data_IF_290548860096
#
_entry.id   IF_290548860096
#
_cell.length_a   1.000
_cell.length_b   1.000
_cell.length_c   1.000
_cell.angle_alpha   90.00
_cell.angle_beta   90.00
_cell.angle_gamma   90.00
#
_symmetry.space_group_name_H-M   'P 1'
#
loop_
_entity.id
_entity.type
_entity.pdbx_description
1 polymer ?
#
# COMPACT_ATOMS: atom_id res chain seq x y z
N UNK A 1 -7.12 6.76 26.44
CA UNK A 1 -5.98 5.75 25.89
C UNK A 1 -6.48 4.63 25.57
N UNK A 2 -6.33 4.57 23.98
CA UNK A 2 -7.11 3.31 22.96
C UNK A 2 -6.24 1.90 23.60
N UNK A 3 -7.38 1.10 24.15
CA UNK A 3 -6.24 -0.11 24.44
C UNK A 3 -6.61 -0.93 23.16
N UNK A 4 -5.39 -1.69 22.61
CA UNK A 4 -4.95 -2.04 21.25
C UNK A 4 -5.19 -3.55 22.55
N UNK A 5 -6.02 -4.22 21.80
CA UNK A 5 -6.17 -5.94 22.16
C UNK A 5 -5.50 -6.51 21.41
N UNK A 6 -4.16 -6.74 22.25
CA UNK A 6 -3.57 -7.98 21.12
C UNK A 6 -3.87 -9.25 21.17
N UNK A 7 -4.76 -9.41 20.02
CA UNK A 7 -4.70 -10.81 19.62
C UNK A 7 -3.92 -11.86 19.50
N UNK A 8 -3.82 -12.60 20.60
CA UNK A 8 -2.52 -13.65 20.78
C UNK A 8 -2.84 -14.88 19.84
N UNK A 9 -1.73 -15.36 19.19
CA UNK A 9 -2.39 -16.62 18.83
C UNK A 9 -2.96 -18.01 19.64
N UNK A 10 -3.02 -17.76 20.66
CA UNK A 10 -3.78 -18.76 21.86
C UNK A 10 -5.59 -18.23 21.57
N UNK A 11 -5.72 -17.36 21.32
CA UNK A 11 -6.78 -16.36 21.14
C UNK A 11 -7.33 -16.80 19.91
N UNK A 12 -6.76 -16.67 18.66
CA UNK A 12 -7.57 -17.43 17.24
C UNK A 12 -7.41 -18.86 17.52
N UNK A 13 -5.92 -19.64 18.11
CA UNK A 13 -6.20 -21.07 18.30
C UNK A 13 -8.15 -21.65 18.56
N UNK A 14 -8.27 -20.60 19.66
CA UNK A 14 -9.50 -21.24 20.81
C UNK A 14 -10.60 -20.82 19.91
N UNK A 15 -10.75 -19.71 18.79
CA UNK A 15 -11.94 -19.18 18.27
C UNK A 15 -12.06 -20.33 17.36
N UNK A 16 -11.06 -20.94 16.90
CA UNK A 16 -11.37 -22.58 16.01
C UNK A 16 -11.73 -23.28 16.41
N UNK A 17 -11.62 -23.73 17.47
CA UNK A 17 -11.70 -24.82 18.22
C UNK A 17 -13.07 -24.57 18.68
N UNK A 18 -13.74 -23.66 18.79
CA UNK A 18 -15.06 -23.35 19.41
C UNK A 18 -16.06 -22.89 17.89
N UNK A 19 -15.63 -23.65 16.69
CA UNK A 19 -16.21 -23.47 15.44
C UNK A 19 -16.48 -25.08 14.84
N UNK A 20 -16.13 -26.16 15.97
CA UNK A 20 -16.61 -27.51 15.40
C UNK A 20 -18.10 -27.90 15.03
N UNK A 21 -18.43 -27.73 13.91
CA UNK A 21 -19.23 -28.37 12.87
C UNK A 21 -20.95 -28.39 13.86
N UNK A 22 -21.48 -27.51 14.30
CA UNK A 22 -22.66 -27.77 15.03
C UNK A 22 -23.75 -27.63 14.32
N UNK A 23 -24.33 -28.13 13.08
CA UNK A 23 -25.40 -28.09 12.26
C UNK A 23 -25.37 -29.23 11.90
N UNK A 24 -25.26 -30.08 12.03
CA UNK A 24 -25.36 -32.11 11.28
C UNK A 24 -25.17 -33.08 12.58
N UNK A 25 -26.77 -33.05 12.81
CA UNK A 25 -27.44 -34.52 14.02
C UNK A 25 -27.57 -33.84 15.47
N UNK A 26 -29.21 -34.46 15.04
CA UNK A 26 -30.04 -35.02 15.57
C UNK A 26 -30.40 -35.92 15.67
N UNK A 27 -30.16 -37.37 15.11
CA UNK A 27 -31.21 -38.13 14.76
C UNK A 27 -30.75 -39.34 15.27
N UNK A 28 -30.86 -40.13 16.12
CA UNK A 28 -30.26 -41.47 17.30
C UNK A 28 -30.61 -42.29 15.78
N UNK A 29 -28.92 -42.81 15.37
CA UNK A 29 -28.75 -43.42 14.30
C UNK A 29 -28.73 -44.88 15.79
N UNK A 30 -29.37 -45.95 15.01
CA UNK A 30 -29.66 -47.00 15.61
C UNK A 30 -27.79 -48.00 15.37
N UNK A 31 -27.31 -48.67 16.35
CA UNK A 31 -25.98 -49.29 16.34
C UNK A 31 -26.25 -50.20 15.16
N UNK A 32 -26.16 -50.25 13.88
CA UNK A 32 -26.08 -50.67 12.78
C UNK A 32 -24.48 -51.96 13.20
N UNK A 33 -24.67 -53.21 13.10
CA UNK A 33 -24.00 -54.05 13.54
C UNK A 33 -23.11 -54.13 11.84
N UNK A 34 -22.31 -53.40 11.66
CA UNK A 34 -21.87 -53.66 10.27
C UNK A 34 -20.75 -54.57 10.47
N UNK A 35 -20.48 -55.58 9.41
CA UNK A 35 -19.69 -56.59 9.57
C UNK A 35 -18.14 -55.76 9.52
N UNK A 36 -17.32 -56.67 10.44
CA UNK A 36 -15.52 -55.45 10.49
C UNK A 36 -15.16 -56.17 9.19
N UNK A 37 -14.90 -54.59 8.46
CA UNK A 37 -14.59 -54.58 7.25
C UNK A 37 -13.02 -55.01 6.97
N UNK A 38 -12.35 -55.93 6.51
CA UNK A 38 -10.90 -56.55 6.67
C UNK A 38 -9.98 -55.28 6.11
N UNK A 39 -10.54 -54.34 5.39
CA UNK A 39 -9.80 -53.16 4.76
C UNK A 39 -9.68 -52.05 6.09
N UNK A 40 -10.68 -51.95 6.75
CA UNK A 40 -10.59 -51.22 8.02
C UNK A 40 -9.16 -51.15 8.88
N UNK A 41 -8.15 -51.88 8.81
CA UNK A 41 -7.04 -51.65 9.44
C UNK A 41 -5.98 -51.59 8.58
N UNK A 42 -6.16 -51.49 6.86
CA UNK A 42 -5.76 -51.06 6.66
C UNK A 42 -5.38 -49.99 5.83
N UNK A 43 -3.88 -48.85 6.54
CA UNK A 43 -4.06 -47.84 5.95
C UNK A 43 -3.86 -47.16 4.51
N UNK A 44 -4.81 -47.70 3.75
CA UNK A 44 -5.22 -47.42 2.33
C UNK A 44 -4.81 -45.54 2.34
N UNK A 45 -3.91 -44.82 1.66
CA UNK A 45 -4.10 -43.67 1.00
C UNK A 45 -5.09 -43.17 0.01
N UNK A 46 -5.61 -42.29 0.60
CA UNK A 46 -7.16 -42.31 -0.30
C UNK A 46 -6.80 -41.70 -1.10
N UNK A 47 -5.61 -40.77 -1.23
CA UNK A 47 -4.96 -40.00 -2.34
C UNK A 47 -3.47 -40.15 -3.14
N UNK A 48 -3.34 -40.66 -3.96
CA UNK A 48 -1.90 -40.76 -4.28
C UNK A 48 -1.12 -39.20 -4.18
N UNK A 49 0.32 -39.40 -4.30
CA UNK A 49 1.50 -38.21 -3.83
C UNK A 49 1.51 -37.39 -5.17
N UNK A 50 0.59 -37.89 -6.21
CA UNK A 50 0.66 -37.08 -7.45
C UNK A 50 -1.37 -36.44 -7.65
N UNK A 51 -2.08 -36.41 -7.00
CA UNK A 51 -3.36 -36.57 -6.96
C UNK A 51 -3.59 -35.28 -5.05
N UNK A 52 -2.68 -35.71 -4.48
CA UNK A 52 -2.55 -34.81 -3.46
C UNK A 52 -1.76 -33.45 -3.80
N UNK A 53 -0.88 -33.59 -4.89
CA UNK A 53 -0.04 -32.42 -5.55
C UNK A 53 -0.88 -31.52 -6.70
N UNK A 54 -1.49 -32.05 -7.10
CA UNK A 54 -3.00 -31.55 -7.98
C UNK A 54 -3.96 -31.02 -7.26
N UNK A 55 -4.57 -31.56 -6.49
CA UNK A 55 -5.39 -30.86 -5.14
C UNK A 55 -5.34 -29.44 -4.93
N UNK A 56 -4.00 -29.56 -4.55
CA UNK A 56 -3.23 -28.87 -3.89
C UNK A 56 -2.89 -27.61 -4.97
N UNK A 57 -2.33 -28.05 -6.23
CA UNK A 57 -1.96 -26.73 -6.90
C UNK A 57 -3.66 -26.14 -7.53
N UNK A 58 -4.54 -26.64 -7.64
CA UNK A 58 -6.06 -26.58 -8.27
C UNK A 58 -7.02 -25.61 -6.60
N UNK A 59 -6.59 -26.35 -6.04
CA UNK A 59 -7.04 -25.27 -4.59
C UNK A 59 -5.84 -24.14 -4.37
N UNK A 60 -5.01 -23.66 -4.89
CA UNK A 60 -4.36 -22.94 -4.72
C UNK A 60 -4.56 -21.99 -6.08
N UNK A 61 -5.50 -22.49 -6.97
CA UNK A 61 -5.59 -21.29 -8.43
C UNK A 61 -6.83 -20.55 -8.17
N UNK A 62 -7.78 -21.78 -7.40
CA UNK A 62 -9.08 -21.19 -7.34
C UNK A 62 -8.71 -20.38 -6.04
N UNK A 63 -8.30 -20.16 -5.55
CA UNK A 63 -8.01 -19.35 -4.19
C UNK A 63 -7.24 -17.71 -4.68
N UNK A 64 -6.55 -18.24 -6.05
CA UNK A 64 -6.11 -17.06 -6.59
C UNK A 64 -7.39 -16.24 -7.55
N UNK A 65 -8.01 -17.07 -8.24
CA UNK A 65 -9.00 -16.57 -9.35
C UNK A 65 -10.28 -15.91 -8.49
N UNK A 66 -10.66 -16.65 -6.86
CA UNK A 66 -11.77 -15.80 -6.08
C UNK A 66 -11.03 -14.49 -5.53
N UNK A 67 -10.09 -14.25 -5.32
CA UNK A 67 -9.23 -13.23 -5.02
C UNK A 67 -8.65 -11.72 -5.70
N UNK A 68 -8.93 -12.37 -6.96
CA UNK A 68 -8.32 -11.64 -8.36
C UNK A 68 -10.04 -10.80 -8.77
N UNK A 69 -11.27 -11.21 -8.15
CA UNK A 69 -12.41 -10.39 -8.48
C UNK A 69 -12.85 -9.51 -7.99
N UNK A 70 -12.24 -9.34 -6.20
CA UNK A 70 -12.25 -8.38 -5.56
C UNK A 70 -11.47 -7.38 -5.05
N UNK A 71 -10.85 -6.97 -5.87
CA UNK A 71 -10.04 -5.34 -5.87
C UNK A 71 -9.18 -5.49 -4.82
N UNK A 72 -8.23 -6.87 -4.32
CA UNK A 72 -7.75 -6.92 -3.01
C UNK A 72 -6.72 -8.14 -2.57
N UNK A 73 -5.98 -8.35 -4.07
CA UNK A 73 -5.23 -10.03 -4.62
C UNK A 73 -3.90 -9.89 -3.59
N UNK A 74 -3.38 -8.75 -3.35
CA UNK A 74 -2.31 -8.90 -2.97
C UNK A 74 -1.96 -7.82 -1.12
N UNK A 75 -1.53 -8.80 -0.35
CA UNK A 75 -1.42 -8.80 1.10
C UNK A 75 -0.54 -7.00 1.02
N UNK A 76 -1.02 -6.92 1.82
CA UNK A 76 0.29 -5.25 2.30
C UNK A 76 1.38 -5.70 2.38
N UNK A 77 1.84 -6.78 3.00
CA UNK A 77 3.24 -7.03 2.71
C UNK A 77 4.06 -7.61 1.89
N UNK A 78 3.17 -8.42 0.32
CA UNK A 78 3.39 -8.68 -0.78
C UNK A 78 3.93 -7.08 -1.54
N UNK A 79 3.00 -6.20 -1.45
CA UNK A 79 2.67 -4.67 -2.13
C UNK A 79 4.01 -4.46 -1.50
N UNK A 80 4.42 -4.11 -0.13
CA UNK A 80 5.49 -3.62 -0.15
C UNK A 80 6.65 -4.13 -0.31
N UNK A 81 7.03 -5.33 -0.51
CA UNK A 81 7.69 -6.18 -0.66
C UNK A 81 8.38 -6.35 -2.47
N UNK A 82 7.34 -5.93 -2.92
CA UNK A 82 7.54 -5.12 -4.58
C UNK A 82 7.34 -3.90 -4.51
N UNK A 83 7.38 -3.00 -3.81
CA UNK A 83 7.70 -1.87 -3.97
C UNK A 83 8.80 -1.47 -3.14
N UNK A 84 9.64 -2.21 -2.03
CA UNK A 84 10.77 -2.24 -2.03
C UNK A 84 12.23 -2.76 -2.94
N UNK A 85 11.84 -3.91 -3.86
CA UNK A 85 12.60 -4.69 -4.99
C UNK A 85 12.13 -3.49 -5.92
N UNK A 86 11.30 -3.00 -6.37
CA UNK A 86 11.50 -1.76 -7.36
C UNK A 86 11.99 -1.26 -7.39
N UNK A 87 12.09 -0.17 -6.24
CA UNK A 87 12.91 0.76 -6.14
C UNK A 87 14.72 0.78 -5.47
N UNK A 88 14.86 -1.12 -5.46
CA UNK A 88 16.26 -1.51 -5.11
C UNK A 88 16.74 -1.60 -6.40
N UNK A 89 15.65 -1.75 -7.41
CA UNK A 89 15.96 -2.12 -8.98
C UNK A 89 16.65 -0.54 -9.83
N UNK A 90 15.37 0.47 -9.22
CA UNK A 90 15.39 1.33 -9.75
C UNK A 90 16.64 2.78 -8.89
N UNK A 91 17.31 2.08 -7.70
CA UNK A 91 18.78 2.82 -7.60
C UNK A 91 19.93 2.46 -8.46
N UNK A 92 20.64 4.29 -8.46
CA UNK A 92 21.65 3.89 -9.25
C UNK A 92 22.58 2.57 -9.00
N UNK A 93 22.97 1.93 -10.08
CA UNK A 93 24.15 0.65 -9.73
C UNK A 93 25.05 1.33 -11.02
N UNK A 94 26.20 1.07 -10.44
CA UNK A 94 27.15 1.36 -11.42
C UNK A 94 27.65 0.36 -12.52
N UNK A 95 27.00 -0.72 -12.20
CA UNK A 95 26.94 -2.22 -12.85
C UNK A 95 26.00 -1.44 -14.23
N UNK A 96 25.04 -1.01 -14.03
CA UNK A 96 24.11 -0.37 -14.72
C UNK A 96 24.33 0.96 -15.97
N UNK A 97 25.36 1.67 -15.41
CA UNK A 97 26.17 2.72 -15.81
C UNK A 97 27.04 1.91 -16.37
N UNK A 98 27.82 1.34 -16.48
CA UNK A 98 28.95 0.60 -16.98
C UNK A 98 28.19 -0.18 -18.12
N UNK A 99 27.10 -1.08 -17.78
CA UNK A 99 27.15 -1.67 -19.29
C UNK A 99 26.48 -0.49 -20.20
N UNK A 100 25.12 0.89 -19.78
CA UNK A 100 25.32 1.62 -20.76
C UNK A 100 25.85 2.67 -21.28
N UNK A 101 26.96 2.51 -20.71
CA UNK A 101 28.04 3.29 -21.55
C UNK A 101 28.68 2.33 -22.44
N UNK A 102 29.17 0.73 -22.23
CA UNK A 102 29.67 0.19 -23.03
C UNK A 102 28.98 -0.05 -24.37
N UNK A 103 27.12 -0.18 -24.06
CA UNK A 103 26.09 -0.09 -24.97
C UNK A 103 25.86 0.97 -25.84
N UNK A 104 26.44 1.89 -25.37
CA UNK A 104 26.36 3.89 -26.26
C UNK A 104 27.75 3.79 -26.95
N UNK A 105 28.49 2.69 -26.92
CA UNK A 105 29.65 2.98 -27.58
C UNK A 105 30.77 3.92 -26.48
N UNK A 106 30.33 4.67 -25.81
CA UNK A 106 31.41 5.63 -24.96
C UNK A 106 32.84 5.21 -24.89
N UNK A 107 32.97 3.93 -24.40
CA UNK A 107 34.52 2.93 -24.16
C UNK A 107 35.54 3.11 -25.27
N UNK A 108 34.84 2.76 -26.70
CA UNK A 108 35.19 2.69 -27.92
C UNK A 108 36.06 4.19 -28.03
N UNK A 109 35.09 5.51 -28.20
CA UNK A 109 35.23 6.52 -28.65
C UNK A 109 36.36 7.13 -27.46
N UNK A 110 36.18 6.43 -26.18
CA UNK A 110 37.36 7.36 -25.09
C UNK A 110 38.54 6.19 -25.26
N UNK A 111 38.46 5.02 -25.87
CA UNK A 111 39.97 4.36 -26.09
C UNK A 111 40.87 4.85 -26.88
N UNK A 112 40.40 5.26 -28.08
CA UNK A 112 40.66 5.93 -29.20
C UNK A 112 41.63 7.07 -28.98
N UNK A 113 40.89 8.25 -27.90
CA UNK A 113 41.28 9.05 -27.33
C UNK A 113 42.67 8.86 -26.25
N UNK A 114 42.72 7.49 -25.50
CA UNK A 114 43.48 7.63 -24.79
C UNK A 114 44.49 6.96 -25.18
N UNK A 115 44.92 6.36 -26.11
CA UNK A 115 46.72 6.24 -26.43
C UNK A 115 46.93 7.04 -27.15
N UNK A 116 46.74 8.84 -27.02
CA UNK A 116 47.16 10.23 -27.61
C UNK A 116 47.32 10.86 -26.43
N UNK A 117 46.93 10.45 -25.22
CA UNK A 117 47.08 11.26 -23.89
C UNK A 117 48.07 10.87 -22.53
N UNK A 118 49.13 10.10 -23.11
CA UNK A 118 49.81 9.25 -22.22
C UNK A 118 51.39 9.97 -22.20
N UNK A 119 51.35 10.95 -22.53
CA UNK A 119 52.61 11.83 -22.45
C UNK A 119 52.90 13.38 -21.36
N UNK A 120 51.67 13.66 -20.82
CA UNK A 120 51.74 15.04 -19.89
C UNK A 120 50.70 15.05 -18.76
N UNK A 121 50.87 14.88 -18.04
CA UNK A 121 49.90 15.14 -16.59
C UNK A 121 50.90 14.49 -15.57
N UNK A 122 51.94 14.92 -14.88
CA UNK A 122 52.67 14.82 -13.56
C UNK A 122 51.68 16.26 -12.70
N UNK A 123 51.48 16.43 -11.92
CA UNK A 123 51.72 17.32 -10.72
C UNK A 123 49.71 17.81 -10.85
N UNK A 124 49.05 17.34 -9.76
CA UNK A 124 48.42 18.72 -9.01
C UNK A 124 47.61 17.77 -8.09
N UNK A 125 47.92 18.08 -6.89
CA UNK A 125 47.21 18.62 -5.28
C UNK A 125 46.14 17.20 -5.24
N UNK A 126 46.50 16.92 -4.28
CA UNK A 126 45.53 16.42 -2.81
C UNK A 126 45.26 17.83 -2.12
N UNK A 127 43.95 17.45 -2.24
CA UNK A 127 42.94 18.43 -1.37
C UNK A 127 41.75 17.94 -0.97
N UNK A 128 41.93 17.04 0.11
CA UNK A 128 40.75 16.33 1.04
C UNK A 128 39.89 17.33 1.43
N UNK A 129 39.09 18.01 1.17
CA UNK A 129 37.93 18.35 1.69
C UNK A 129 36.63 18.14 1.59
N UNK A 130 36.43 16.71 2.39
CA UNK A 130 35.00 16.11 2.38
C UNK A 130 33.77 17.30 2.65
N UNK A 131 33.06 18.08 2.11
CA UNK A 131 31.88 18.48 2.02
C UNK A 131 30.76 17.80 1.84
N UNK A 132 30.05 16.72 2.62
CA UNK A 132 29.06 15.87 2.60
C UNK A 132 27.74 17.35 2.33
N UNK A 133 27.77 17.47 0.89
CA UNK A 133 26.77 18.77 0.60
C UNK A 133 25.54 17.31 0.12
N UNK A 134 24.74 17.51 1.16
CA UNK A 134 23.56 16.92 1.50
C UNK A 134 22.41 18.01 0.77
N UNK A 135 22.50 17.85 -0.46
CA UNK A 135 21.37 19.31 -0.63
C UNK A 135 19.99 18.71 -0.28
N UNK A 136 19.57 19.16 0.72
CA UNK A 136 18.28 18.95 1.07
C UNK A 136 16.89 19.87 0.25
N UNK A 137 16.48 19.20 -0.24
CA UNK A 137 15.30 19.99 -1.54
C UNK A 137 14.34 20.02 -0.42
N UNK A 138 14.30 21.57 0.29
CA UNK A 138 13.13 22.16 0.48
C UNK A 138 12.30 22.20 -0.89
N UNK A 139 11.36 21.44 -0.80
CA UNK A 139 10.14 22.13 -1.93
C UNK A 139 9.50 23.29 -1.52
N UNK A 140 9.68 24.30 -2.36
CA UNK A 140 9.13 25.57 -2.00
C UNK A 140 7.59 25.66 -2.18
N UNK A 141 7.31 25.93 -1.37
CA UNK A 141 5.51 26.36 -1.57
C UNK A 141 5.54 27.02 -2.31
N UNK A 142 5.18 26.74 -3.24
CA UNK A 142 4.33 27.66 -4.29
C UNK A 142 3.49 28.48 -3.60
N UNK A 143 2.96 29.68 -4.15
CA UNK A 143 1.81 30.49 -3.54
C UNK A 143 0.74 29.87 -3.76
N UNK A 144 -0.36 29.32 -2.86
CA UNK A 144 -1.17 28.98 -3.14
C UNK A 144 -2.15 29.92 -3.74
N UNK A 145 -2.45 29.45 -5.45
CA UNK A 145 -3.86 30.08 -5.87
C UNK A 145 -5.07 30.20 -5.24
N UNK A 146 -5.75 31.26 -5.74
CA UNK A 146 -7.42 31.51 -4.88
C UNK A 146 -8.13 30.57 -5.05
N UNK A 147 -8.05 29.62 -4.29
CA UNK A 147 -9.17 28.80 -4.25
C UNK A 147 -8.55 27.08 -3.86
N UNK A 148 -6.73 27.23 -3.86
CA UNK A 148 -6.48 26.14 -3.37
C UNK A 148 -6.20 25.72 -1.65
N UNK A 149 -7.42 24.62 -1.09
CA UNK A 149 -7.39 24.56 0.24
C UNK A 149 -6.40 24.16 1.27
N UNK A 150 -5.57 25.25 1.73
CA UNK A 150 -4.38 25.00 2.36
C UNK A 150 -4.49 23.86 3.38
N UNK A 151 -4.12 22.56 3.09
CA UNK A 151 -4.02 21.53 4.20
C UNK A 151 -3.65 22.04 5.44
N UNK A 152 -4.05 21.92 6.56
CA UNK A 152 -3.75 22.33 7.58
C UNK A 152 -3.36 21.47 8.63
N UNK A 153 -2.73 20.79 9.15
CA UNK A 153 -2.02 19.61 9.44
C UNK A 153 -2.73 19.66 10.88
N UNK A 154 -3.54 18.40 11.61
CA UNK A 154 -4.16 17.60 11.87
C UNK A 154 -5.77 17.65 12.07
N UNK A 155 -6.27 18.48 10.85
CA UNK A 155 -7.45 18.92 10.40
C UNK A 155 -7.76 17.28 9.71
N UNK A 156 -9.34 17.35 9.85
CA UNK A 156 -10.07 16.00 8.99
C UNK A 156 -9.55 15.59 8.07
N UNK A 157 -9.41 15.23 7.13
CA UNK A 157 -9.02 14.89 5.79
C UNK A 157 -10.52 13.81 4.83
N UNK A 158 -10.32 14.52 3.75
CA UNK A 158 -11.29 13.43 3.03
C UNK A 158 -10.64 12.16 2.64
N UNK A 159 -9.64 12.19 2.56
CA UNK A 159 -8.77 10.73 2.24
C UNK A 159 -9.04 9.55 3.39
N UNK A 160 -9.70 9.87 4.68
CA UNK A 160 -9.93 9.37 5.44
C UNK A 160 -10.82 8.86 5.92
N UNK A 161 -11.37 7.80 5.62
CA UNK A 161 -12.75 7.52 5.89
C UNK A 161 -13.63 8.36 7.16
N UNK A 162 -12.95 8.22 8.28
CA UNK A 162 -12.99 8.75 9.50
C UNK A 162 -13.09 9.99 9.75
N UNK A 163 -12.06 10.43 8.84
CA UNK A 163 -12.25 12.32 8.32
C UNK A 163 -13.10 13.11 7.63
N UNK A 164 -13.44 11.49 6.57
CA UNK A 164 -14.73 12.09 5.92
C UNK A 164 -15.81 12.11 6.27
N UNK A 165 -16.29 11.41 7.25
CA UNK A 165 -17.52 11.23 7.79
C UNK A 165 -17.77 12.70 9.06
N UNK A 166 -15.93 12.78 9.67
CA UNK A 166 -16.27 14.33 10.43
C UNK A 166 -16.85 15.89 9.77
N UNK A 167 -16.17 15.28 8.57
CA UNK A 167 -15.75 16.81 8.29
C UNK A 167 -17.61 16.89 7.36
N UNK A 168 -18.38 16.00 6.80
CA UNK A 168 -19.42 16.03 6.44
C UNK A 168 -20.30 16.72 7.51
N UNK A 169 -20.15 15.89 8.76
CA UNK A 169 -21.13 16.34 10.05
C UNK A 169 -20.96 17.85 10.41
N UNK A 170 -19.64 18.58 10.19
CA UNK A 170 -19.53 20.04 9.96
C UNK A 170 -19.93 20.67 9.07
N UNK A 171 -20.25 20.11 7.81
CA UNK A 171 -20.37 20.68 6.72
C UNK A 171 -21.88 20.93 6.75
N UNK A 172 -22.85 19.87 6.91
CA UNK A 172 -24.41 19.73 7.88
C UNK A 172 -24.57 20.86 8.40
N UNK A 173 -23.76 21.54 9.47
CA UNK A 173 -23.88 21.92 10.54
C UNK A 173 -23.78 23.47 10.06
N UNK A 174 -22.48 23.79 9.13
CA UNK A 174 -22.45 24.80 8.06
C UNK A 174 -23.32 25.23 7.56
N UNK A 175 -23.72 24.21 6.92
CA UNK A 175 -25.10 24.41 5.74
C UNK A 175 -26.55 24.99 7.18
N UNK A 176 -26.54 24.21 7.53
CA UNK A 176 -27.65 24.95 8.67
C UNK A 176 -27.53 26.29 9.63
N UNK A 177 -26.16 26.68 9.58
CA UNK A 177 -26.11 27.90 9.97
C UNK A 177 -26.63 29.04 8.81
N UNK A 178 -25.94 28.55 7.94
CA UNK A 178 -26.46 29.43 6.68
C UNK A 178 -27.95 29.90 6.27
N UNK A 179 -28.56 28.45 6.07
CA UNK A 179 -30.23 28.23 6.60
C UNK A 179 -30.47 29.30 7.73
N UNK A 180 -30.03 29.07 8.49
CA UNK A 180 -30.23 30.44 9.69
C UNK A 180 -30.14 31.62 9.44
N UNK A 181 -29.33 32.21 8.58
CA UNK A 181 -29.30 33.44 8.45
C UNK A 181 -29.75 34.20 7.67
N UNK A 182 -30.71 35.41 8.18
CA UNK A 182 -32.21 35.99 7.48
C UNK A 182 -31.50 36.79 6.81
N UNK A 183 -29.83 37.32 6.66
CA UNK A 183 -29.67 37.97 5.28
C UNK A 183 -29.51 37.23 4.22
N UNK A 184 -28.86 35.85 4.30
CA UNK A 184 -28.84 35.02 3.19
C UNK A 184 -30.76 34.70 2.92
N UNK A 185 -31.44 34.64 3.94
CA UNK A 185 -32.41 33.81 3.31
C UNK A 185 -32.98 35.04 1.85
N UNK A 186 -32.60 36.17 2.73
CA UNK A 186 -33.86 37.67 1.43
C UNK A 186 -32.66 37.95 0.71
N UNK A 187 -31.32 37.90 0.34
CA UNK A 187 -30.74 38.20 -1.01
C UNK A 187 -29.23 37.06 -0.83
N UNK A 188 -29.24 35.33 -1.37
CA UNK A 188 -28.23 34.70 -1.23
C UNK A 188 -26.99 35.38 -1.97
N UNK A 189 -27.36 35.89 -3.45
CA UNK A 189 -25.98 36.12 -4.03
C UNK A 189 -25.28 37.54 -3.37
N UNK A 190 -26.31 38.78 -2.51
CA UNK A 190 -25.98 39.74 -1.91
C UNK A 190 -24.64 39.04 -1.34
N UNK A 191 -25.08 38.17 -0.21
CA UNK A 191 -24.68 37.88 1.09
C UNK A 191 -23.31 37.20 0.36
N UNK A 192 -23.31 36.33 -0.59
CA UNK A 192 -22.24 35.44 -1.17
C UNK A 192 -21.02 36.26 -1.53
N UNK A 193 -21.64 37.42 -2.49
CA UNK A 193 -20.68 38.84 -2.67
C UNK A 193 -19.77 39.33 -1.34
N UNK A 194 -20.78 39.66 -0.65
CA UNK A 194 -20.12 40.19 0.83
C UNK A 194 -18.93 39.41 1.13
N UNK A 195 -19.23 37.89 1.00
CA UNK A 195 -18.24 36.34 2.06
C UNK A 195 -16.73 36.58 0.96
N UNK A 196 -17.50 36.84 0.06
CA UNK A 196 -15.75 36.86 -1.36
C UNK A 196 -15.11 37.76 -1.22
N UNK A 197 -15.52 38.85 -0.91
CA UNK A 197 -15.01 40.28 -0.96
C UNK A 197 -14.68 40.20 0.98
N UNK A 198 -14.98 39.96 1.76
CA UNK A 198 -14.12 39.91 3.49
C UNK A 198 -13.27 38.39 3.18
N UNK A 199 -13.26 37.46 2.53
CA UNK A 199 -12.61 36.81 2.09
C UNK A 199 -10.93 36.79 1.71
N UNK A 200 -11.35 37.99 0.31
CA UNK A 200 -10.28 38.68 -0.48
C UNK A 200 -9.54 39.64 0.44
N UNK A 201 -9.87 39.97 1.30
CA UNK A 201 -9.40 41.40 2.43
C UNK A 201 -8.39 40.62 3.68
N UNK A 202 -8.64 39.22 3.74
CA UNK A 202 -7.73 38.29 4.67
C UNK A 202 -6.34 37.98 4.35
#
# INVERSE_FOLDING_TARGET
MVAKKRNQLRTKAALRLGQSKSAIENEPTEPVNLPEDPKAFLHQARESKKDKMLNKSQSFLSKLQEKTSLNGAISKSALRRRKRKMRDQLKPRMEDLLISLEQDGVTEATKDMADSAESDRNNQDSNGAGFRNVTRISTATLPSESGSVLIRKNEPSIRNQRGAKMLTGKEIDRFQNVLQNKQFQQNPFAALKEVIQAQKNQ
#
